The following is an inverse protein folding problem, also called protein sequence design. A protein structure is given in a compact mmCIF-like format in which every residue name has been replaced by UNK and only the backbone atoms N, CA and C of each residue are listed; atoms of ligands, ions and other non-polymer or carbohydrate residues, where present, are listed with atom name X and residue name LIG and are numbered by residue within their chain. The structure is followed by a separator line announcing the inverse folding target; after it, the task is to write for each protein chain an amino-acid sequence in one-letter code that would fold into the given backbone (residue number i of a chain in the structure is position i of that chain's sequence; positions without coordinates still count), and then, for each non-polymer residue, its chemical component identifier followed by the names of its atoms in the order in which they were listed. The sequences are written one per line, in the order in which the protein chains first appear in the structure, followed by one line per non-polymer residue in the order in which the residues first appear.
data_IF_200720598793
#
_entry.id   IF_200720598793
#
_cell.length_a   1.000
_cell.length_b   1.000
_cell.length_c   1.000
_cell.angle_alpha   90.00
_cell.angle_beta   90.00
_cell.angle_gamma   90.00
#
_symmetry.space_group_name_H-M   'P 1'
#
loop_
_entity.id
_entity.type
_entity.pdbx_description
1 polymer ?
#
# COMPACT_ATOMS: atom_id res chain seq x y z
N UNK A 1 20.04 -0.65 -7.99
CA UNK A 1 20.08 -0.18 -7.40
C UNK A 1 21.80 -0.87 -7.47
N UNK A 2 21.45 -2.29 -7.15
CA UNK A 2 22.92 -3.13 -7.26
C UNK A 2 23.68 -2.37 -8.35
N UNK A 3 23.10 -2.41 -9.88
CA UNK A 3 23.80 -2.45 -10.55
C UNK A 3 24.20 -0.66 -11.39
N UNK A 4 24.11 0.47 -10.36
CA UNK A 4 24.00 1.20 -10.42
C UNK A 4 25.18 1.42 -9.53
N UNK A 5 25.14 1.60 -8.80
CA UNK A 5 26.54 1.50 -7.90
C UNK A 5 27.74 0.14 -8.00
N UNK A 6 27.19 -0.84 -8.51
CA UNK A 6 28.41 -1.58 -9.25
C UNK A 6 28.80 -0.66 -10.37
N UNK A 7 28.09 -0.34 -11.43
CA UNK A 7 28.97 0.65 -12.53
C UNK A 7 29.63 1.75 -11.80
N UNK A 8 29.45 2.21 -11.03
CA UNK A 8 30.08 3.63 -10.47
C UNK A 8 30.85 3.03 -9.57
N UNK A 9 31.53 1.79 -9.06
CA UNK A 9 31.91 1.09 -8.48
C UNK A 9 33.36 0.61 -9.35
N UNK A 10 33.02 0.59 -10.51
CA UNK A 10 33.75 -0.29 -11.71
C UNK A 10 34.40 1.06 -12.27
N UNK A 11 33.58 2.17 -12.95
CA UNK A 11 33.87 3.30 -13.94
C UNK A 11 34.74 4.14 -12.37
N UNK A 12 34.62 4.59 -11.12
CA UNK A 12 35.36 5.49 -10.29
C UNK A 12 36.78 4.65 -10.18
N UNK A 13 37.07 2.95 -10.56
CA UNK A 13 38.03 2.12 -9.60
C UNK A 13 39.07 2.57 -11.09
N UNK A 14 38.32 2.27 -12.16
CA UNK A 14 38.98 2.77 -13.84
C UNK A 14 39.59 3.77 -13.66
N UNK A 15 38.85 4.76 -13.24
CA UNK A 15 39.36 6.34 -13.07
C UNK A 15 40.01 6.52 -12.17
N UNK A 16 40.71 5.88 -11.22
CA UNK A 16 41.58 5.80 -10.78
C UNK A 16 43.07 5.63 -10.63
N UNK A 17 42.52 4.42 -11.18
CA UNK A 17 43.60 3.52 -12.44
C UNK A 17 44.39 4.12 -13.23
N UNK A 18 43.65 4.83 -14.23
CA UNK A 18 44.10 5.88 -15.04
C UNK A 18 44.79 6.87 -14.77
N UNK A 19 44.56 7.81 -13.50
CA UNK A 19 45.01 8.91 -13.65
C UNK A 19 45.91 8.54 -12.56
N UNK A 20 46.38 7.75 -11.57
CA UNK A 20 47.37 7.79 -10.36
C UNK A 20 48.81 7.77 -11.01
N UNK A 21 48.85 7.50 -12.73
CA UNK A 21 50.10 7.36 -13.15
C UNK A 21 50.66 8.92 -14.01
N UNK A 22 49.04 9.70 -13.76
CA UNK A 22 49.15 11.10 -14.63
C UNK A 22 49.54 12.18 -13.25
N UNK A 23 48.56 11.81 -12.31
CA UNK A 23 48.84 12.80 -10.98
C UNK A 23 48.41 11.93 -9.73
N UNK A 24 48.92 11.68 -8.48
CA UNK A 24 48.69 10.83 -7.54
C UNK A 24 47.43 11.00 -6.50
N UNK A 25 47.74 12.77 -7.02
CA UNK A 25 46.57 13.34 -6.09
C UNK A 25 45.01 13.26 -6.45
N UNK A 26 45.03 13.16 -7.17
CA UNK A 26 43.87 13.09 -7.79
C UNK A 26 42.76 11.49 -7.39
N UNK A 27 43.30 10.90 -7.09
CA UNK A 27 42.43 9.57 -6.16
C UNK A 27 41.23 10.29 -5.56
N UNK A 28 41.81 11.15 -4.20
CA UNK A 28 41.04 11.58 -3.61
C UNK A 28 39.63 11.91 -4.13
N UNK A 29 40.07 13.29 -4.77
CA UNK A 29 39.19 13.71 -5.62
C UNK A 29 37.93 13.14 -6.54
N UNK A 30 38.36 11.98 -6.91
CA UNK A 30 37.88 10.78 -7.87
C UNK A 30 37.19 9.80 -6.83
N UNK A 31 37.57 9.51 -5.38
CA UNK A 31 36.82 8.65 -5.01
C UNK A 31 35.67 9.69 -4.32
N UNK A 32 35.96 10.90 -4.09
CA UNK A 32 34.76 11.86 -3.31
C UNK A 32 33.66 11.89 -4.26
N UNK A 33 33.87 12.07 -5.55
CA UNK A 33 32.51 12.68 -6.65
C UNK A 33 32.17 10.91 -6.87
N UNK A 34 32.39 9.87 -6.81
CA UNK A 34 32.07 9.08 -6.47
C UNK A 34 31.23 9.14 -5.33
N UNK A 35 31.60 9.34 -4.32
CA UNK A 35 31.08 8.98 -3.08
C UNK A 35 29.53 9.88 -3.53
N UNK A 36 29.67 11.09 -3.45
CA UNK A 36 28.85 12.46 -3.48
C UNK A 36 27.79 11.51 -4.71
N UNK A 37 27.96 11.14 -6.27
CA UNK A 37 26.86 10.46 -7.02
C UNK A 37 26.38 9.51 -5.99
N UNK A 38 26.56 8.74 -5.54
CA UNK A 38 26.05 7.71 -4.51
C UNK A 38 25.15 8.10 -3.96
N UNK A 39 25.28 8.73 -3.29
CA UNK A 39 24.82 9.39 -1.81
C UNK A 39 23.33 9.88 -3.00
N UNK A 40 23.76 11.20 -3.53
CA UNK A 40 22.44 11.47 -4.43
C UNK A 40 21.90 10.74 -5.28
N UNK A 41 22.04 9.39 -6.01
CA UNK A 41 21.27 8.35 -6.28
C UNK A 41 20.55 7.64 -5.43
N UNK A 42 21.14 7.34 -3.74
CA UNK A 42 20.36 7.26 -2.98
C UNK A 42 19.06 7.96 -2.45
N UNK A 43 19.46 8.91 -2.27
CA UNK A 43 18.52 10.25 -1.89
C UNK A 43 17.28 10.08 -3.07
N UNK A 44 17.44 10.25 -3.93
CA UNK A 44 16.30 10.18 -4.96
C UNK A 44 15.50 8.61 -4.64
N UNK A 45 16.24 7.99 -4.37
CA UNK A 45 15.46 6.62 -4.35
C UNK A 45 14.50 6.77 -3.02
N UNK A 46 15.41 7.32 -1.98
CA UNK A 46 14.11 7.24 -0.92
C UNK A 46 13.23 8.52 -0.92
N UNK A 47 13.60 9.59 -1.90
CA UNK A 47 12.41 10.45 -2.49
C UNK A 47 11.27 9.74 -3.32
N UNK A 48 11.45 8.40 -4.24
CA UNK A 48 10.64 8.28 -5.15
C UNK A 48 9.84 6.91 -4.27
N UNK A 49 10.54 6.80 -3.28
CA UNK A 49 9.69 5.67 -2.14
C UNK A 49 8.93 6.15 -1.51
N UNK A 50 9.12 7.77 -1.02
CA UNK A 50 8.33 8.37 0.06
C UNK A 50 7.29 9.39 -0.98
N UNK A 51 6.90 9.86 -2.27
CA UNK A 51 6.45 9.64 -2.94
C UNK A 51 5.05 8.11 -3.23
N UNK A 52 5.28 7.26 -3.37
CA UNK A 52 4.74 5.86 -3.54
C UNK A 52 4.31 6.03 -2.37
N UNK A 53 4.48 5.90 -1.16
CA UNK A 53 4.13 5.44 -0.09
C UNK A 53 2.66 6.41 -0.03
N UNK A 54 3.09 8.10 -0.16
CA UNK A 54 2.02 8.84 0.33
C UNK A 54 1.10 9.13 -1.01
N UNK A 55 1.42 8.65 -2.02
CA UNK A 55 0.45 8.40 -2.97
C UNK A 55 -0.60 6.86 -2.98
N UNK A 56 0.25 6.19 -2.26
CA UNK A 56 -1.05 5.16 -1.44
C UNK A 56 -1.11 4.85 0.02
N UNK A 57 -1.07 6.07 0.45
CA UNK A 57 -1.37 6.19 2.28
C UNK A 57 -2.90 5.96 2.68
N UNK A 58 -3.20 7.02 1.57
CA UNK A 58 -5.24 6.91 1.72
C UNK A 58 -5.49 5.43 1.30
N UNK A 59 -5.29 4.94 0.37
CA UNK A 59 -5.60 3.43 0.21
C UNK A 59 -5.31 2.51 0.98
N UNK A 60 -4.55 2.35 1.32
CA UNK A 60 -3.97 1.81 2.64
C UNK A 60 -4.70 1.94 3.78
N UNK A 61 -5.27 2.94 3.92
CA UNK A 61 -5.76 3.58 5.62
C UNK A 61 -6.99 2.87 4.97
N UNK A 62 -7.61 3.17 3.92
CA UNK A 62 -9.29 2.37 3.50
C UNK A 62 -9.13 0.69 3.48
N UNK A 63 -8.11 -0.04 3.51
CA UNK A 63 -8.12 -1.15 3.31
C UNK A 63 -7.86 -1.20 4.66
N UNK A 64 -6.89 -0.63 5.16
CA UNK A 64 -6.97 -1.31 6.86
C UNK A 64 -8.11 -0.96 7.83
N UNK A 65 -8.96 -0.06 7.73
CA UNK A 65 -9.90 0.89 8.13
C UNK A 65 -11.50 -0.56 7.58
N UNK A 66 -11.31 -0.90 6.17
CA UNK A 66 -12.47 -1.97 5.80
C UNK A 66 -11.55 -3.63 6.95
N UNK A 67 -10.19 -3.84 6.89
CA UNK A 67 -10.14 -4.81 7.59
C UNK A 67 -10.40 -5.13 8.99
N UNK A 68 -10.39 -3.91 9.47
CA UNK A 68 -10.88 -3.63 10.97
C UNK A 68 -12.22 -3.76 11.49
N UNK A 69 -12.96 -3.35 10.77
CA UNK A 69 -14.61 -3.56 10.18
C UNK A 69 -14.69 -4.80 10.01
N UNK A 70 -14.50 -5.35 8.83
CA UNK A 70 -14.84 -7.00 8.58
C UNK A 70 -14.14 -8.17 9.82
N UNK A 71 -13.12 -7.93 10.24
CA UNK A 71 -12.31 -8.73 10.34
C UNK A 71 -11.72 -8.24 11.88
N UNK A 72 -12.81 -7.91 12.63
CA UNK A 72 -12.17 -7.30 14.30
C UNK A 72 -11.40 -8.52 14.88
N UNK A 73 -10.40 -8.40 15.43
CA UNK A 73 -9.38 -9.07 16.11
C UNK A 73 -9.00 -10.47 14.98
N UNK A 74 -8.86 -10.39 14.12
CA UNK A 74 -8.69 -11.59 13.05
C UNK A 74 -10.09 -12.15 12.92
N UNK A 75 -10.68 -12.26 13.41
CA UNK A 75 -11.90 -13.46 13.60
C UNK A 75 -13.09 -12.60 12.42
N UNK A 76 -14.01 -12.95 11.72
CA UNK A 76 -14.82 -12.69 10.52
C UNK A 76 -15.92 -11.96 11.40
N UNK A 77 -16.18 -10.59 11.19
CA UNK A 77 -17.10 -9.87 12.06
C UNK A 77 -18.51 -10.28 12.75
N UNK A 78 -19.22 -10.99 11.69
CA UNK A 78 -20.72 -11.41 12.14
C UNK A 78 -20.25 -13.19 13.41
N UNK A 79 -18.90 -13.09 13.76
CA UNK A 79 -18.65 -14.35 14.82
C UNK A 79 -18.62 -13.23 16.14
N UNK A 80 -18.33 -11.69 16.14
CA UNK A 80 -17.77 -10.92 17.59
C UNK A 80 -18.82 -9.80 17.33
N UNK A 81 -19.83 -9.00 16.41
CA UNK A 81 -20.63 -8.40 16.73
C UNK A 81 -22.04 -8.91 15.86
N UNK A 82 -22.84 -8.62 17.27
CA UNK A 82 -24.47 -8.76 16.97
C UNK A 82 -24.80 -7.59 16.13
N UNK A 83 -26.52 -7.75 15.23
CA UNK A 83 -27.04 -6.79 14.50
C UNK A 83 -27.49 -5.93 15.77
N UNK A 84 -27.35 -5.96 16.54
CA UNK A 84 -27.92 -5.04 17.74
C UNK A 84 -27.00 -3.97 17.54
N UNK A 85 -25.59 -4.20 17.57
CA UNK A 85 -24.50 -2.93 17.30
C UNK A 85 -24.61 -1.54 16.29
N UNK A 86 -25.47 -2.58 15.09
CA UNK A 86 -25.90 -1.68 14.14
C UNK A 86 -27.32 -0.85 14.09
N UNK A 87 -28.19 -1.76 14.81
CA UNK A 87 -29.61 -1.10 14.79
C UNK A 87 -29.34 0.15 15.82
N UNK A 88 -28.35 -0.05 16.59
CA UNK A 88 -28.38 1.22 17.88
C UNK A 88 -27.57 1.94 16.55
N UNK A 89 -26.69 2.35 15.97
CA UNK A 89 -25.94 2.93 15.41
C UNK A 89 -26.77 3.54 14.37
N UNK A 90 -27.32 2.98 13.55
CA UNK A 90 -28.01 3.25 12.34
C UNK A 90 -29.81 3.11 12.29
N UNK A 91 -30.42 2.57 13.60
CA UNK A 91 -31.61 2.68 13.63
C UNK A 91 -32.08 1.85 12.85
N UNK A 92 -33.60 1.28 12.42
CA UNK A 92 -34.65 0.58 11.84
C UNK A 92 -34.74 0.44 10.53
N UNK A 93 -33.80 2.29 10.29
CA UNK A 93 -34.40 1.78 8.64
C UNK A 93 -32.76 0.97 7.89
N UNK A 94 -32.27 0.87 8.33
CA UNK A 94 -31.00 -0.20 8.92
C UNK A 94 -31.39 -1.36 7.46
N UNK A 95 -32.27 -2.10 8.47
CA UNK A 95 -33.09 -3.12 7.99
C UNK A 95 -33.61 -2.68 6.70
N UNK A 96 -34.55 -1.99 6.37
CA UNK A 96 -35.07 -1.89 5.26
C UNK A 96 -34.36 -1.65 3.98
N UNK A 97 -33.78 -0.82 3.78
CA UNK A 97 -32.39 -0.58 3.07
C UNK A 97 -31.30 -2.19 2.66
N UNK A 98 -31.37 -2.43 3.93
CA UNK A 98 -30.79 -3.97 3.91
C UNK A 98 -31.09 -4.93 3.23
N UNK A 99 -32.51 -5.16 3.71
CA UNK A 99 -33.19 -5.66 2.84
C UNK A 99 -33.71 -5.72 0.93
N UNK A 100 -33.61 -4.83 0.82
CA UNK A 100 -34.25 -3.94 -0.66
C UNK A 100 -32.41 -4.45 -1.23
N UNK A 101 -31.60 -3.91 -0.92
CA UNK A 101 -30.60 -3.75 -1.93
C UNK A 101 -30.25 -5.77 -1.63
N UNK A 102 -30.17 -6.59 -1.00
CA UNK A 102 -30.19 -8.06 -0.91
C UNK A 102 -31.11 -8.55 -1.94
N UNK A 103 -32.18 -8.05 -2.19
CA UNK A 103 -33.24 -8.32 -2.96
C UNK A 103 -33.03 -8.31 -4.41
N UNK A 104 -31.84 -6.89 -4.72
CA UNK A 104 -32.13 -6.54 -6.14
C UNK A 104 -30.24 -7.33 -6.68
N UNK A 105 -29.39 -7.87 -5.58
CA UNK A 105 -28.42 -8.57 -6.18
C UNK A 105 -28.50 -10.26 -6.19
N UNK A 106 -29.63 -10.43 -5.71
CA UNK A 106 -30.16 -12.18 -6.17
C UNK A 106 -29.32 -12.68 -7.44
N UNK A 107 -29.14 -13.68 -7.36
CA UNK A 107 -28.92 -14.86 -8.25
C UNK A 107 -30.20 -15.11 -9.57
N UNK A 108 -30.44 -15.19 -10.55
CA UNK A 108 -31.79 -16.03 -11.23
C UNK A 108 -32.10 -16.85 -10.45
N UNK A 109 -33.32 -16.45 -10.46
CA UNK A 109 -33.72 -18.29 -9.44
C UNK A 109 -34.44 -17.88 -7.98
N UNK A 110 -33.74 -16.79 -7.46
CA UNK A 110 -34.45 -16.56 -5.89
C UNK A 110 -35.04 -15.48 -5.84
N UNK A 111 -36.23 -15.55 -6.24
CA UNK A 111 -37.30 -14.19 -6.32
C UNK A 111 -37.52 -13.94 -5.03
N UNK A 112 -37.91 -12.75 -3.84
CA UNK A 112 -38.17 -12.07 -3.37
C UNK A 112 -39.56 -12.83 -3.04
N UNK A 113 -40.22 -13.36 -3.47
CA UNK A 113 -41.50 -13.93 -3.12
C UNK A 113 -41.48 -15.60 -2.46
N UNK A 114 -40.12 -15.72 -2.98
CA UNK A 114 -39.83 -17.41 -1.76
C UNK A 114 -39.31 -17.07 -0.35
N UNK A 115 -39.07 -15.65 0.18
CA UNK A 115 -38.66 -15.42 1.00
C UNK A 115 -38.98 -14.37 1.97
N UNK A 116 -40.11 -13.81 1.54
CA UNK A 116 -41.02 -12.72 2.43
C UNK A 116 -41.12 -13.24 3.43
N UNK A 117 -41.15 -12.86 4.73
CA UNK A 117 -41.62 -13.02 6.38
C UNK A 117 -43.09 -12.78 5.91
N UNK A 118 -43.92 -14.02 6.33
CA UNK A 118 -45.16 -13.94 6.48
C UNK A 118 -45.86 -12.31 7.11
N UNK A 119 -46.44 -11.45 6.24
CA UNK A 119 -47.07 -10.54 7.24
C UNK A 119 -47.88 -10.29 7.83
N UNK A 120 -47.62 -10.72 9.08
CA UNK A 120 -48.78 -10.61 10.37
C UNK A 120 -49.51 -9.63 10.69
#
# INVERSE_FOLDING_TARGET
MGEIRETLDREGASLVDAALPVDPTLKGPIEHARSVSLDGWSEAERKIMQAVKRENETRLQQVEKARLHLFPDGVPQERLLNVFYYLVRYGSPLLEDLLDRFFEHLPDGMTAGSMAPPRT
#
